data_IF_321991537984
#
_entry.id   IF_321991537984
#
_cell.length_a   1.000
_cell.length_b   1.000
_cell.length_c   1.000
_cell.angle_alpha   90.00
_cell.angle_beta   90.00
_cell.angle_gamma   90.00
#
_symmetry.space_group_name_H-M   'P 1'
#
loop_
_entity.id
_entity.type
_entity.pdbx_description
1 polymer ?
#
# COMPACT_ATOMS: atom_id res chain seq x y z
N UNK A 1 -1.53 29.56 -5.55
CA UNK A 1 -1.17 28.57 -4.47
C UNK A 1 -0.53 27.61 -6.29
N UNK A 2 0.87 27.64 -6.11
CA UNK A 2 1.05 26.73 -7.01
C UNK A 2 0.93 25.73 -7.18
N UNK A 3 0.17 24.21 -8.16
CA UNK A 3 0.10 23.17 -7.94
C UNK A 3 1.48 22.76 -7.85
N UNK A 4 2.32 21.79 -7.09
CA UNK A 4 3.28 20.91 -7.36
C UNK A 4 3.04 19.39 -8.45
N UNK A 5 3.71 19.59 -9.48
CA UNK A 5 3.95 18.75 -10.47
C UNK A 5 3.08 17.58 -10.52
N UNK A 6 2.97 17.04 -9.15
CA UNK A 6 2.76 15.68 -8.79
C UNK A 6 1.01 15.51 -8.33
N UNK A 7 0.44 16.49 -8.27
CA UNK A 7 -0.87 16.54 -7.97
C UNK A 7 -2.25 16.37 -9.05
N UNK A 8 -1.47 15.91 -10.28
CA UNK A 8 -2.15 15.50 -11.12
C UNK A 8 -3.47 14.40 -10.66
N UNK A 9 -4.41 14.29 -10.36
CA UNK A 9 -5.35 13.08 -10.29
C UNK A 9 -4.96 12.27 -10.78
N UNK A 10 -4.94 10.99 -10.31
CA UNK A 10 -4.12 9.45 -10.91
C UNK A 10 -5.83 8.53 -10.63
N UNK A 11 -6.23 7.81 -11.30
CA UNK A 11 -6.87 6.97 -10.71
C UNK A 11 -6.37 6.06 -9.83
N UNK A 12 -7.47 5.80 -9.27
CA UNK A 12 -7.31 5.25 -7.47
C UNK A 12 -6.88 3.43 -8.65
N UNK A 13 -5.70 3.41 -7.48
CA UNK A 13 -5.49 1.94 -7.49
C UNK A 13 -4.40 1.83 -9.08
N UNK A 14 -4.75 3.31 -9.90
CA UNK A 14 -3.39 2.88 -10.62
C UNK A 14 -1.91 3.96 -10.48
N UNK A 15 -1.33 3.31 -9.38
CA UNK A 15 -0.40 3.92 -9.19
C UNK A 15 1.18 2.66 -8.92
N UNK A 16 1.88 2.93 -9.82
CA UNK A 16 3.17 2.79 -9.62
C UNK A 16 4.02 2.74 -8.48
N UNK A 17 5.10 1.74 -8.49
CA UNK A 17 6.03 1.06 -7.33
C UNK A 17 7.50 1.36 -8.22
N UNK A 18 8.05 2.35 -7.02
CA UNK A 18 9.45 2.71 -7.66
C UNK A 18 10.57 1.19 -7.41
N UNK A 19 10.87 0.82 -8.41
CA UNK A 19 12.06 -0.24 -8.09
C UNK A 19 13.39 0.27 -7.46
N UNK A 20 13.80 -0.23 -6.02
CA UNK A 20 14.55 0.33 -4.73
C UNK A 20 15.97 -0.37 -5.16
N UNK A 21 16.12 -1.11 -6.44
CA UNK A 21 17.35 -2.32 -6.26
C UNK A 21 16.77 -3.70 -6.61
N UNK A 22 16.79 -4.12 -7.56
CA UNK A 22 16.37 -5.31 -7.57
C UNK A 22 14.82 -5.90 -6.93
N UNK A 23 13.99 -4.82 -6.52
CA UNK A 23 13.11 -5.09 -5.66
C UNK A 23 11.74 -5.14 -6.73
N UNK A 24 11.55 -5.72 -7.87
CA UNK A 24 10.83 -5.59 -8.62
C UNK A 24 9.64 -6.97 -8.58
N UNK A 25 10.66 -7.82 -7.82
CA UNK A 25 9.54 -9.08 -7.60
C UNK A 25 8.92 -8.51 -6.67
N UNK A 26 9.09 -7.79 -5.48
CA UNK A 26 8.16 -7.33 -4.72
C UNK A 26 7.22 -6.23 -5.01
N UNK A 27 7.60 -5.51 -5.99
CA UNK A 27 6.46 -5.02 -6.68
C UNK A 27 5.55 -5.08 -7.85
N UNK A 28 6.21 -6.67 -8.37
CA UNK A 28 4.61 -7.34 -9.03
C UNK A 28 4.14 -8.12 -8.01
N UNK A 29 4.53 -8.55 -7.06
CA UNK A 29 3.73 -9.11 -5.60
C UNK A 29 2.79 -8.46 -5.34
N UNK A 30 3.03 -7.21 -5.19
CA UNK A 30 2.07 -5.85 -4.03
C UNK A 30 1.06 -5.77 -5.12
N UNK A 31 1.82 -5.32 -6.22
CA UNK A 31 0.45 -4.92 -7.44
C UNK A 31 -0.45 -6.36 -7.62
N UNK A 32 -0.36 -7.27 -7.59
CA UNK A 32 -1.32 -8.39 -7.48
C UNK A 32 -2.83 -8.45 -6.27
N UNK A 33 -1.71 -8.41 -4.80
CA UNK A 33 -2.31 -8.19 -3.93
C UNK A 33 -3.04 -7.16 -3.95
N UNK A 34 -2.73 -6.00 -4.42
CA UNK A 34 -3.37 -4.60 -4.54
C UNK A 34 -4.35 -4.65 -5.26
N UNK A 35 -4.57 -5.31 -5.96
CA UNK A 35 -5.68 -5.08 -7.05
C UNK A 35 -6.75 -6.35 -6.22
N UNK A 36 -6.31 -6.95 -5.32
CA UNK A 36 -7.63 -8.23 -5.07
C UNK A 36 -8.40 -7.19 -3.81
N UNK A 37 -9.54 -7.09 -4.90
CA UNK A 37 -10.43 -6.07 -4.18
C UNK A 37 -11.09 -6.40 -2.67
N UNK A 38 -11.36 -7.44 -2.21
CA UNK A 38 -12.22 -7.61 -0.59
C UNK A 38 -10.43 -7.62 -0.23
N UNK A 39 -9.66 -7.92 -0.26
CA UNK A 39 -8.07 -7.26 0.72
C UNK A 39 -8.24 -5.80 0.80
N UNK A 40 -8.13 -4.95 -0.55
CA UNK A 40 -7.48 -4.00 -0.58
C UNK A 40 -8.89 -2.66 0.19
N UNK A 41 -10.13 -3.47 0.04
CA UNK A 41 -11.14 -2.53 0.89
C UNK A 41 -10.81 -2.99 2.49
N UNK A 42 -10.64 -3.72 2.98
CA UNK A 42 -10.50 -4.44 4.12
C UNK A 42 -9.18 -3.52 4.88
N UNK A 43 -8.13 -3.40 4.18
CA UNK A 43 -7.41 -2.44 4.67
C UNK A 43 -7.19 -1.16 4.26
N UNK A 44 -7.81 -0.20 3.28
CA UNK A 44 -8.25 1.03 2.87
C UNK A 44 -8.89 1.40 3.86
N UNK A 45 -10.14 0.58 4.30
CA UNK A 45 -11.05 0.52 5.47
C UNK A 45 -10.22 0.98 6.84
N UNK A 46 -9.11 0.53 7.13
CA UNK A 46 -8.80 0.10 8.35
C UNK A 46 -9.36 -1.02 9.30
N UNK A 47 -9.90 -1.97 8.79
CA UNK A 47 -10.72 -3.14 9.53
C UNK A 47 -9.43 -3.93 10.16
N UNK A 48 -8.20 -4.25 9.26
CA UNK A 48 -7.45 -5.12 9.99
C UNK A 48 -6.60 -4.46 11.58
N UNK A 49 -6.71 -3.00 11.84
CA UNK A 49 -6.20 -2.55 12.98
C UNK A 49 -6.92 -3.22 14.04
N UNK A 50 -8.27 -3.66 14.09
CA UNK A 50 -9.19 -3.98 14.61
C UNK A 50 -8.66 -5.67 15.45
N UNK A 51 -8.28 -5.83 14.49
CA UNK A 51 -8.24 -7.71 14.39
C UNK A 51 -6.65 -8.00 14.07
N UNK A 52 -5.62 -7.22 14.16
CA UNK A 52 -4.19 -7.45 14.73
C UNK A 52 -3.70 -8.53 15.93
N UNK A 53 -3.68 -9.75 15.81
CA UNK A 53 -3.17 -10.43 16.80
C UNK A 53 -1.58 -10.14 16.96
N UNK A 54 -1.25 -9.06 18.20
CA UNK A 54 0.08 -8.86 18.22
C UNK A 54 0.97 -9.70 19.06
N UNK A 55 -0.17 -10.66 19.70
CA UNK A 55 0.86 -11.86 20.81
C UNK A 55 1.42 -12.90 19.98
N UNK A 56 0.80 -13.31 18.80
CA UNK A 56 1.01 -14.29 17.64
C UNK A 56 2.55 -14.80 17.71
N UNK A 57 2.67 -15.94 18.44
CA UNK A 57 4.38 -16.50 18.48
C UNK A 57 4.68 -16.71 16.54
N UNK A 58 3.68 -17.10 15.97
CA UNK A 58 3.82 -16.89 14.56
C UNK A 58 4.05 -15.66 13.67
N UNK A 59 3.60 -15.08 14.35
CA UNK A 59 3.07 -13.72 13.52
C UNK A 59 4.36 -12.57 13.75
N UNK A 60 4.15 -11.24 13.19
CA UNK A 60 4.87 -10.11 13.24
C UNK A 60 4.86 -8.95 13.99
N UNK A 61 4.14 -9.64 14.78
CA UNK A 61 3.42 -8.07 16.08
C UNK A 61 2.84 -7.10 15.65
N UNK A 62 2.07 -7.27 14.42
CA UNK A 62 1.33 -6.93 13.31
C UNK A 62 1.86 -5.69 12.60
N UNK A 63 3.15 -5.77 12.60
CA UNK A 63 4.26 -4.70 11.59
C UNK A 63 3.81 -4.61 10.12
N UNK A 64 3.65 -5.88 9.70
CA UNK A 64 3.77 -5.84 8.12
C UNK A 64 2.34 -6.12 8.02
N UNK A 65 1.54 -6.41 8.67
CA UNK A 65 -0.19 -5.83 8.16
C UNK A 65 -0.31 -4.31 8.34
N UNK A 66 -0.25 -3.61 9.46
CA UNK A 66 0.33 -2.52 9.28
C UNK A 66 0.71 -1.61 8.28
N UNK A 67 2.08 -1.95 8.34
CA UNK A 67 2.87 -0.92 6.58
C UNK A 67 1.98 -1.54 5.32
N UNK A 68 1.69 -2.90 5.19
CA UNK A 68 0.80 -3.19 3.96
C UNK A 68 -0.41 -2.23 3.95
N UNK A 69 -0.66 -1.99 5.01
CA UNK A 69 -2.16 -1.32 5.11
C UNK A 69 -2.27 0.19 5.00
N UNK A 70 -0.79 1.23 5.24
CA UNK A 70 0.18 2.21 4.96
C UNK A 70 0.42 2.64 3.54
N UNK A 71 0.44 0.99 2.83
CA UNK A 71 1.15 1.46 1.40
C UNK A 71 -0.29 0.88 0.57
N UNK A 72 -1.40 0.47 1.05
CA UNK A 72 -2.47 0.75 0.33
C UNK A 72 -3.18 1.70 0.33
N UNK A 73 -3.01 2.58 0.99
CA UNK A 73 -3.77 3.78 1.33
C UNK A 73 -2.80 4.86 0.12
N UNK A 74 -1.30 4.61 0.34
CA UNK A 74 -0.84 5.89 -0.82
C UNK A 74 -1.13 5.28 -2.04
N UNK A 75 -1.14 3.94 -1.94
CA UNK A 75 -1.55 3.35 -3.94
C UNK A 75 -3.00 3.54 -4.34
N UNK A 76 -3.83 3.60 -3.50
CA UNK A 76 -5.71 4.05 -3.73
C UNK A 76 -5.72 5.27 -3.48
N UNK A 77 -5.11 6.24 -3.01
CA UNK A 77 -5.07 7.50 -2.90
C UNK A 77 -6.02 8.46 -3.95
N UNK A 78 -5.34 8.42 -5.17
CA UNK A 78 -5.58 8.70 -6.15
C UNK A 78 -4.73 10.32 -6.53
N UNK A 79 -4.04 10.26 -5.90
CA UNK A 79 -3.00 11.61 -5.24
C UNK A 79 -1.34 11.17 -6.38
N UNK A 80 -1.02 10.12 -6.22
CA UNK A 80 0.30 10.22 -7.16
C UNK A 80 0.17 9.01 -8.28
N UNK A 81 1.37 8.71 -9.01
CA UNK A 81 1.81 8.03 -10.20
C UNK A 81 2.19 6.87 -10.00
N UNK A 82 3.32 7.13 -9.01
CA UNK A 82 4.09 6.19 -8.52
C UNK A 82 4.64 6.64 -6.75
N UNK A 83 4.77 5.65 -5.87
CA UNK A 83 5.16 5.67 -5.10
C UNK A 83 6.54 4.78 -4.46
N UNK A 84 7.12 5.15 -3.83
CA UNK A 84 8.69 4.22 -2.94
C UNK A 84 7.86 3.72 -1.53
N UNK A 85 7.87 2.09 -1.82
CA UNK A 85 7.24 1.58 -0.47
C UNK A 85 8.99 1.68 0.65
N UNK A 86 9.01 2.41 1.38
CA UNK A 86 9.80 2.84 1.85
C UNK A 86 9.58 2.53 3.33
N UNK A 87 8.26 2.91 4.11
CA UNK A 87 7.98 2.57 5.26
C UNK A 87 7.84 0.99 6.19
#
# INVERSE_FOLDING_TARGET
KTLKKDDVPTQKGATGLNNLGNTCFMNAALQCVSNTWPLTHYFAGNLHLFELNRNNPLGMKGHIAQRYGELIKDIWSGTSKTVAPLK
#
